data_IF_227824495326
#
_entry.id   IF_227824495326
#
_cell.length_a   1.000
_cell.length_b   1.000
_cell.length_c   1.000
_cell.angle_alpha   90.00
_cell.angle_beta   90.00
_cell.angle_gamma   90.00
#
_symmetry.space_group_name_H-M   'P 1'
#
loop_
_entity.id
_entity.type
_entity.pdbx_description
1 polymer ?
#
# COMPACT_ATOMS: atom_id res chain seq x y z
N UNK A 1 39.99 -15.29 -10.63
CA UNK A 1 40.98 -14.02 -11.34
C UNK A 1 40.04 -13.12 -11.24
N UNK A 2 40.04 -11.70 -10.67
CA UNK A 2 39.72 -10.76 -10.67
C UNK A 2 38.32 -10.42 -12.12
N UNK A 3 37.15 -10.45 -11.81
CA UNK A 3 36.37 -9.68 -13.16
C UNK A 3 37.35 -9.05 -13.77
N UNK A 4 37.26 -8.84 -15.45
CA UNK A 4 37.63 -7.68 -16.01
C UNK A 4 37.21 -5.95 -15.90
N UNK A 5 37.92 -5.14 -15.19
CA UNK A 5 37.47 -4.14 -14.51
C UNK A 5 36.71 -3.41 -15.76
N UNK A 6 36.70 -3.27 -16.97
CA UNK A 6 35.72 -3.34 -18.16
C UNK A 6 34.07 -4.01 -17.94
N UNK A 7 34.87 -5.03 -17.67
CA UNK A 7 33.18 -5.81 -17.49
C UNK A 7 32.61 -5.44 -16.30
N UNK A 8 33.24 -5.58 -15.42
CA UNK A 8 32.58 -4.99 -14.10
C UNK A 8 32.10 -3.89 -13.50
N UNK A 9 32.61 -2.49 -15.02
CA UNK A 9 31.68 -1.45 -14.64
C UNK A 9 30.67 -1.19 -15.68
N UNK A 10 30.67 -2.39 -16.71
CA UNK A 10 29.20 -3.10 -17.82
C UNK A 10 28.30 -3.38 -16.62
N UNK A 11 28.52 -4.78 -16.02
CA UNK A 11 27.72 -5.07 -14.69
C UNK A 11 27.00 -4.41 -13.95
N UNK A 12 28.03 -3.37 -13.66
CA UNK A 12 27.17 -2.54 -12.45
C UNK A 12 26.30 -1.54 -12.65
N UNK A 13 26.76 -0.95 -13.92
CA UNK A 13 25.73 -0.21 -14.91
C UNK A 13 24.26 -0.92 -15.22
N UNK A 14 24.65 -2.10 -15.66
CA UNK A 14 23.55 -2.99 -15.78
C UNK A 14 22.33 -3.41 -14.47
N UNK A 15 22.92 -3.67 -13.33
CA UNK A 15 22.34 -3.38 -12.31
C UNK A 15 21.55 -2.03 -11.61
N UNK A 16 22.37 -1.13 -11.96
CA UNK A 16 21.59 0.26 -11.59
C UNK A 16 20.41 0.03 -12.53
N UNK A 17 20.61 -0.50 -13.66
CA UNK A 17 18.81 -0.43 -14.58
C UNK A 17 18.36 -0.72 -14.03
N UNK A 18 18.23 -2.33 -13.55
CA UNK A 18 18.02 -3.24 -13.67
C UNK A 18 16.96 -2.61 -12.11
N UNK A 19 17.68 -2.09 -11.21
CA UNK A 19 17.07 -1.60 -9.69
C UNK A 19 16.03 -0.18 -10.02
N UNK A 20 16.17 0.38 -11.60
CA UNK A 20 14.79 1.35 -12.21
C UNK A 20 13.76 0.52 -12.63
N UNK A 21 14.00 -0.40 -13.23
CA UNK A 21 12.81 -1.14 -13.97
C UNK A 21 11.83 -2.03 -11.98
N UNK A 22 12.97 -2.32 -11.15
CA UNK A 22 12.20 -2.60 -9.96
C UNK A 22 11.42 -1.73 -9.57
N UNK A 23 11.62 -0.47 -9.37
CA UNK A 23 10.82 0.78 -8.98
C UNK A 23 9.72 0.58 -9.98
N UNK A 24 9.88 1.04 -11.19
CA UNK A 24 8.66 0.69 -11.91
C UNK A 24 7.56 -0.15 -11.61
N UNK A 25 7.75 -1.52 -11.26
CA UNK A 25 7.44 -2.93 -10.63
C UNK A 25 7.10 -2.38 -9.30
N UNK A 26 7.03 -2.02 -8.48
CA UNK A 26 7.15 -1.36 -7.28
C UNK A 26 7.27 -2.24 -6.10
N UNK A 27 9.36 -2.69 -6.41
CA UNK A 27 9.76 -3.34 -5.82
C UNK A 27 11.00 -2.83 -5.28
N UNK A 28 10.72 -2.11 -4.24
CA UNK A 28 11.35 -1.08 -3.68
C UNK A 28 13.05 -2.06 -2.96
N UNK A 29 12.65 -3.30 -2.54
CA UNK A 29 13.69 -4.19 -1.71
C UNK A 29 14.66 -4.58 -2.55
N UNK A 30 13.90 -5.13 -4.08
CA UNK A 30 14.94 -5.71 -4.98
C UNK A 30 15.34 -4.38 -5.72
N UNK A 31 15.27 -3.34 -6.24
CA UNK A 31 15.46 -2.05 -6.35
C UNK A 31 17.30 -1.71 -5.63
N UNK A 32 16.87 -1.73 -4.45
CA UNK A 32 17.87 -1.57 -3.25
C UNK A 32 19.15 -2.32 -3.29
N UNK A 33 18.39 -3.82 -3.51
CA UNK A 33 19.58 -4.98 -3.65
C UNK A 33 20.21 -4.86 -5.09
N UNK A 34 20.03 -4.61 -5.94
CA UNK A 34 20.29 -4.28 -7.47
C UNK A 34 21.40 -3.13 -7.41
N UNK A 35 21.26 -2.02 -6.58
CA UNK A 35 21.88 -0.81 -6.18
C UNK A 35 23.45 -1.06 -5.18
N UNK A 36 22.77 -1.85 -4.26
CA UNK A 36 23.98 -2.61 -3.27
C UNK A 36 24.79 -3.42 -3.94
N UNK A 37 24.24 -4.08 -5.01
CA UNK A 37 25.35 -5.20 -5.38
C UNK A 37 26.02 -4.32 -6.74
N UNK A 38 25.24 -3.61 -7.33
CA UNK A 38 26.47 -2.52 -8.46
C UNK A 38 27.20 -1.54 -7.44
N UNK A 39 26.84 -1.26 -6.40
CA UNK A 39 28.42 -0.69 -5.54
C UNK A 39 29.59 -1.65 -5.04
N UNK A 40 28.96 -2.89 -4.87
CA UNK A 40 30.03 -3.89 -4.31
C UNK A 40 30.83 -3.93 -5.36
N UNK A 41 30.30 -4.11 -6.82
CA UNK A 41 30.87 -4.58 -8.22
C UNK A 41 32.21 -3.05 -8.40
N UNK A 42 31.34 -2.05 -7.94
CA UNK A 42 32.29 -1.08 -8.61
C UNK A 42 31.99 0.32 -7.07
N UNK A 43 32.45 -0.16 -5.92
CA UNK A 43 32.54 1.07 -4.93
C UNK A 43 32.89 2.11 -5.14
N UNK A 44 31.60 3.40 -4.74
CA UNK A 44 31.88 4.59 -5.36
C UNK A 44 30.88 5.19 -6.60
N UNK A 45 30.30 4.19 -6.93
CA UNK A 45 29.76 4.81 -8.44
C UNK A 45 28.44 6.00 -7.86
N UNK A 46 28.53 6.56 -8.63
CA UNK A 46 27.62 7.41 -8.53
C UNK A 46 26.29 7.44 -8.92
N UNK A 47 25.58 6.58 -9.59
CA UNK A 47 24.42 6.43 -10.08
C UNK A 47 23.90 5.49 -8.97
N UNK A 48 24.60 4.48 -8.54
CA UNK A 48 24.20 3.59 -7.51
C UNK A 48 24.03 4.08 -6.38
N UNK A 49 24.85 5.47 -6.02
CA UNK A 49 24.14 5.96 -4.34
C UNK A 49 23.56 7.12 -4.84
N UNK A 50 23.10 7.77 -6.27
CA UNK A 50 22.09 8.31 -6.27
C UNK A 50 20.53 8.30 -5.72
N UNK A 51 20.83 6.36 -7.13
CA UNK A 51 19.64 5.97 -7.02
C UNK A 51 18.95 5.63 -5.15
N UNK A 52 20.16 5.28 -4.69
CA UNK A 52 19.73 4.73 -3.11
C UNK A 52 19.59 5.73 -2.07
N UNK A 53 20.13 6.81 -2.30
CA UNK A 53 19.99 7.94 -1.70
C UNK A 53 18.66 8.64 -1.79
N UNK A 54 17.70 8.55 -3.09
CA UNK A 54 17.06 8.74 -4.06
C UNK A 54 15.42 7.88 -3.29
N UNK A 55 15.59 6.58 -3.33
CA UNK A 55 15.27 5.68 -2.17
C UNK A 55 14.99 5.84 -0.45
N UNK A 56 15.97 6.18 -0.76
CA UNK A 56 15.64 6.24 1.38
C UNK A 56 15.08 7.52 1.68
N UNK A 57 15.28 8.77 0.73
CA UNK A 57 14.91 10.02 0.78
C UNK A 57 13.29 9.83 0.38
N UNK A 58 12.37 9.21 -0.17
CA UNK A 58 11.75 9.05 -1.05
C UNK A 58 10.13 9.11 0.28
N UNK A 59 10.01 10.15 0.93
CA UNK A 59 8.96 11.12 1.75
C UNK A 59 7.61 10.38 0.96
N UNK A 60 7.35 10.20 -0.34
CA UNK A 60 6.37 9.92 -0.86
C UNK A 60 6.05 8.18 -0.46
N UNK A 61 6.61 7.79 -0.09
CA UNK A 61 6.52 5.88 0.24
C UNK A 61 6.42 5.50 1.68
N UNK A 62 5.91 4.93 2.05
CA UNK A 62 6.14 4.44 3.32
C UNK A 62 7.39 4.32 3.81
N UNK A 63 7.71 4.46 5.12
CA UNK A 63 9.14 3.77 5.36
C UNK A 63 9.49 2.32 5.71
N UNK A 64 8.32 1.17 5.54
CA UNK A 64 8.35 0.20 5.63
C UNK A 64 9.09 -0.28 4.33
N UNK A 65 8.87 0.45 3.26
CA UNK A 65 9.55 0.27 1.66
C UNK A 65 10.54 0.90 1.46
N UNK A 66 11.22 1.66 1.94
CA UNK A 66 12.83 2.86 2.30
C UNK A 66 13.76 2.48 3.31
N UNK A 67 13.41 1.98 4.12
CA UNK A 67 14.20 1.40 5.64
C UNK A 67 14.98 0.68 4.91
N UNK A 68 16.47 0.54 4.92
CA UNK A 68 17.74 -0.54 4.53
C UNK A 68 17.72 -1.81 5.41
N UNK A 69 17.34 -2.97 5.03
CA UNK A 69 17.28 -4.01 6.25
C UNK A 69 18.41 -5.00 5.69
N UNK A 70 18.66 -5.55 7.24
CA UNK A 70 19.91 -6.26 7.29
C UNK A 70 19.29 -8.02 7.77
N UNK A 71 19.92 -9.04 7.09
CA UNK A 71 19.56 -10.48 7.40
C UNK A 71 20.12 -10.19 9.19
N UNK A 72 18.88 -11.12 9.86
CA UNK A 72 19.22 -10.94 11.33
C UNK A 72 20.40 -12.47 11.82
N UNK A 73 20.92 -12.54 12.36
CA UNK A 73 21.77 -13.31 13.25
C UNK A 73 20.75 -15.18 13.87
N UNK A 74 21.60 -15.93 13.72
CA UNK A 74 21.03 -17.21 14.84
C UNK A 74 20.92 -16.87 15.62
N UNK A 75 20.03 -17.49 16.37
CA UNK A 75 18.99 -17.31 17.39
C UNK A 75 20.18 -18.09 18.86
N UNK A 76 20.54 -19.05 18.47
CA UNK A 76 21.48 -19.24 19.39
C UNK A 76 22.48 -19.59 18.82
N UNK A 77 24.05 -20.57 20.00
CA UNK A 77 24.91 -21.06 19.48
C UNK A 77 24.70 -22.45 18.77
N UNK A 78 23.66 -22.95 18.71
CA UNK A 78 23.02 -24.52 18.00
C UNK A 78 22.85 -24.18 16.80
N UNK A 79 21.60 -23.06 16.37
CA UNK A 79 21.42 -22.55 14.86
C UNK A 79 23.14 -22.18 14.51
N UNK A 80 23.87 -20.93 15.14
CA UNK A 80 24.92 -20.89 14.74
C UNK A 80 25.95 -21.80 13.95
N UNK A 81 25.71 -22.96 14.55
CA UNK A 81 26.65 -24.22 14.01
C UNK A 81 26.02 -24.71 12.77
N UNK A 82 24.34 -25.16 12.57
CA UNK A 82 23.84 -25.23 11.60
C UNK A 82 24.13 -24.16 10.49
N UNK A 83 23.78 -23.49 10.24
CA UNK A 83 24.00 -21.89 9.92
C UNK A 83 25.54 -22.21 9.10
N UNK A 84 26.41 -22.33 9.95
CA UNK A 84 27.80 -22.39 9.26
C UNK A 84 28.12 -23.62 8.32
N UNK A 85 27.72 -24.40 9.08
CA UNK A 85 27.77 -26.23 8.13
C UNK A 85 26.66 -25.69 6.70
N UNK A 86 25.49 -24.72 6.82
CA UNK A 86 24.96 -24.71 5.48
C UNK A 86 25.69 -23.93 4.87
N UNK A 87 26.31 -22.61 5.25
CA UNK A 87 27.19 -21.71 4.58
C UNK A 87 28.55 -22.16 4.07
N UNK A 88 28.91 -23.54 4.14
CA UNK A 88 30.07 -23.91 4.45
C UNK A 88 30.45 -24.24 2.53
N UNK A 89 31.12 -23.27 2.22
CA UNK A 89 31.65 -23.83 0.37
C UNK A 89 30.79 -22.43 -0.64
N UNK A 90 29.84 -21.72 0.24
CA UNK A 90 28.71 -21.35 -0.72
C UNK A 90 29.54 -19.59 -0.68
N UNK A 91 29.07 -18.90 -1.94
CA UNK A 91 29.16 -17.54 -2.01
C UNK A 91 28.13 -16.61 -1.98
N UNK A 92 28.06 -16.31 -0.61
CA UNK A 92 27.10 -15.71 0.10
C UNK A 92 26.32 -14.29 -0.37
N UNK A 93 28.09 -13.49 -0.83
CA UNK A 93 27.79 -12.58 -1.74
C UNK A 93 26.75 -12.17 -2.49
N UNK A 94 26.52 -13.64 -3.41
CA UNK A 94 25.29 -14.47 -4.41
C UNK A 94 23.81 -13.84 -3.42
N UNK A 95 23.00 -13.35 -3.50
CA UNK A 95 21.40 -13.55 -3.00
C UNK A 95 21.04 -14.71 -3.42
N UNK A 96 21.06 -15.66 -4.66
CA UNK A 96 20.72 -16.21 -5.02
C UNK A 96 20.87 -17.50 -4.41
N UNK A 97 22.29 -17.47 -3.98
CA UNK A 97 23.44 -18.43 -3.12
C UNK A 97 22.59 -18.79 -1.53
N UNK A 98 22.39 -17.30 -0.88
CA UNK A 98 22.02 -17.31 -0.13
C UNK A 98 20.29 -17.32 0.63
N UNK A 99 19.52 -16.89 -0.94
CA UNK A 99 18.18 -17.39 -0.77
C UNK A 99 17.99 -19.16 -0.49
N UNK A 100 18.34 -19.89 -1.61
CA UNK A 100 18.92 -21.16 -1.07
C UNK A 100 19.41 -21.91 0.64
N UNK A 101 20.36 -21.44 0.67
CA UNK A 101 21.15 -21.66 1.57
C UNK A 101 19.74 -21.29 2.73
N UNK A 102 19.16 -20.62 2.87
CA UNK A 102 18.21 -20.04 3.81
C UNK A 102 16.90 -20.81 3.71
N UNK A 103 16.95 -21.30 2.23
CA UNK A 103 15.72 -22.60 2.52
C UNK A 103 16.13 -23.90 3.19
N UNK A 104 17.26 -24.19 3.10
CA UNK A 104 17.59 -25.62 3.20
C UNK A 104 17.52 -25.42 4.89
N UNK A 105 18.14 -24.64 5.07
CA UNK A 105 18.31 -23.91 7.11
C UNK A 105 16.59 -23.72 7.31
N UNK A 106 15.61 -23.79 6.45
CA UNK A 106 14.47 -23.65 7.38
C UNK A 106 13.11 -24.46 6.83
N UNK A 107 13.70 -25.33 5.94
CA UNK A 107 13.61 -26.96 6.09
C UNK A 107 14.00 -28.04 6.96
N UNK A 108 15.63 -27.69 7.52
CA UNK A 108 15.92 -28.46 8.76
C UNK A 108 15.53 -28.14 9.76
N UNK A 109 15.36 -26.88 9.88
CA UNK A 109 14.63 -26.42 11.33
C UNK A 109 13.68 -25.42 11.01
N UNK A 110 11.96 -25.79 10.81
CA UNK A 110 11.22 -24.51 10.26
C UNK A 110 10.96 -24.02 11.76
N UNK A 111 11.67 -23.71 12.79
CA UNK A 111 11.60 -23.26 13.94
C UNK A 111 12.01 -22.32 14.70
N UNK A 112 13.13 -21.74 13.69
CA UNK A 112 14.58 -21.25 13.55
C UNK A 112 13.86 -19.74 12.61
N UNK A 113 13.06 -19.15 13.63
CA UNK A 113 12.62 -17.40 12.90
C UNK A 113 13.40 -16.89 12.36
N UNK A 114 14.71 -16.50 12.84
CA UNK A 114 15.67 -15.48 11.84
C UNK A 114 16.02 -16.38 10.55
N UNK A 115 16.04 -17.54 10.09
CA UNK A 115 15.79 -18.11 8.67
C UNK A 115 14.69 -18.10 8.54
N UNK A 116 13.12 -17.99 8.45
CA UNK A 116 12.48 -17.55 8.20
C UNK A 116 12.44 -15.67 7.51
N UNK A 117 12.60 -15.29 8.49
CA UNK A 117 12.52 -13.77 8.10
C UNK A 117 13.97 -13.31 7.09
N UNK A 118 15.28 -14.09 6.93
CA UNK A 118 16.30 -14.00 6.56
C UNK A 118 16.00 -14.58 4.99
N UNK A 119 15.19 -15.95 4.84
CA UNK A 119 14.63 -16.26 3.33
C UNK A 119 14.08 -15.46 2.71
N UNK A 120 13.14 -14.70 3.78
CA UNK A 120 12.27 -13.54 3.29
C UNK A 120 12.47 -12.70 2.46
N UNK A 121 13.56 -11.79 2.98
CA UNK A 121 14.38 -10.74 2.48
C UNK A 121 15.23 -11.21 1.18
N UNK A 122 15.76 -12.44 1.10
CA UNK A 122 16.35 -12.71 -0.24
C UNK A 122 15.82 -13.28 -1.46
N UNK A 123 14.55 -12.97 -0.95
CA UNK A 123 13.26 -13.80 -2.10
C UNK A 123 12.64 -12.52 -2.31
N UNK A 124 12.35 -11.37 -1.52
CA UNK A 124 12.27 -9.84 -1.81
C UNK A 124 13.20 -9.16 -2.76
N UNK A 125 14.41 -9.55 -2.20
CA UNK A 125 15.63 -8.63 -3.12
C UNK A 125 15.94 -9.65 -4.22
N UNK A 126 15.39 -10.29 -4.42
CA UNK A 126 15.46 -10.98 -6.00
C UNK A 126 14.16 -11.09 -6.30
N UNK A 127 12.82 -9.97 -6.29
CA UNK A 127 11.54 -9.52 -6.68
C UNK A 127 10.64 -11.01 -6.46
N UNK A 128 10.90 -12.25 -5.96
CA UNK A 128 10.05 -13.03 -5.53
C UNK A 128 9.27 -12.56 -4.58
N UNK A 129 8.24 -11.81 -4.80
CA UNK A 129 7.57 -10.70 -3.59
C UNK A 129 6.42 -11.79 -2.99
N UNK A 130 6.17 -13.02 -3.76
CA UNK A 130 4.79 -13.32 -3.49
C UNK A 130 5.40 -15.12 -2.34
N UNK A 131 6.47 -15.79 -2.76
CA UNK A 131 6.83 -16.20 -2.10
C UNK A 131 7.79 -15.84 -0.52
N UNK A 132 8.27 -14.06 -0.64
CA UNK A 132 8.38 -13.45 0.29
C UNK A 132 7.80 -13.22 1.38
N UNK A 133 6.62 -12.94 1.10
CA UNK A 133 4.86 -12.97 1.53
C UNK A 133 5.00 -14.06 2.50
N UNK A 134 4.75 -15.28 2.10
CA UNK A 134 5.06 -16.54 2.58
C UNK A 134 6.18 -16.79 3.71
N UNK A 135 7.08 -16.55 3.77
CA UNK A 135 8.35 -16.75 4.51
C UNK A 135 7.94 -15.82 5.80
N UNK A 136 7.44 -14.35 5.39
CA UNK A 136 7.12 -13.56 6.76
C UNK A 136 5.72 -13.63 7.41
N UNK A 137 5.03 -14.41 6.77
CA UNK A 137 4.07 -14.84 7.29
C UNK A 137 4.18 -16.05 8.33
N UNK A 138 5.13 -17.24 7.98
CA UNK A 138 5.45 -17.69 9.10
C UNK A 138 6.42 -17.51 9.82
N UNK A 139 7.23 -16.13 9.55
CA UNK A 139 8.28 -15.92 10.73
C UNK A 139 7.32 -14.79 11.64
N UNK A 140 6.11 -14.21 11.18
CA UNK A 140 5.50 -13.56 12.46
C UNK A 140 4.59 -14.68 13.10
N UNK A 141 4.31 -15.83 12.75
CA UNK A 141 3.59 -17.20 13.47
C UNK A 141 4.48 -17.43 14.51
N UNK A 142 5.87 -17.42 14.01
CA UNK A 142 7.04 -17.89 14.98
C UNK A 142 7.12 -16.81 16.06
N UNK A 143 7.07 -15.33 16.13
CA UNK A 143 7.63 -14.49 16.42
C UNK A 143 6.57 -13.53 17.41
N UNK A 144 5.52 -13.50 16.73
CA UNK A 144 4.12 -12.94 17.54
C UNK A 144 4.03 -12.68 18.64
N UNK A 145 4.00 -14.11 19.78
CA UNK A 145 4.44 -13.62 21.15
C UNK A 145 5.41 -13.42 21.55
N UNK A 146 6.72 -13.61 21.22
CA UNK A 146 8.09 -13.09 21.98
C UNK A 146 8.36 -11.66 21.85
N UNK A 147 8.29 -11.33 20.21
CA UNK A 147 8.62 -10.30 19.38
C UNK A 147 7.60 -9.37 18.89
N UNK A 148 6.63 -8.87 19.42
CA UNK A 148 5.19 -8.25 18.95
C UNK A 148 5.97 -7.44 17.86
N UNK A 149 6.83 -6.64 18.17
CA UNK A 149 7.03 -5.41 17.44
C UNK A 149 7.77 -5.51 16.25
N UNK A 150 8.93 -6.98 16.25
CA UNK A 150 9.27 -6.97 15.40
C UNK A 150 8.81 -7.88 13.96
N UNK A 151 7.47 -8.46 14.81
CA UNK A 151 6.65 -9.58 13.85
C UNK A 151 5.83 -8.21 13.42
N UNK A 152 5.03 -7.56 14.15
CA UNK A 152 4.80 -5.99 13.16
C UNK A 152 5.32 -5.61 11.92
N UNK A 153 6.46 -5.21 12.39
CA UNK A 153 7.46 -4.50 11.69
C UNK A 153 7.56 -5.37 10.06
N UNK A 154 7.80 -7.08 10.27
CA UNK A 154 7.90 -7.87 9.19
C UNK A 154 6.54 -8.17 8.51
N UNK A 155 5.40 -7.78 9.33
CA UNK A 155 4.19 -7.94 8.31
C UNK A 155 3.90 -6.38 7.37
N UNK A 156 4.41 -5.58 8.11
CA UNK A 156 4.33 -4.02 7.41
C UNK A 156 5.38 -4.21 6.03
N UNK A 157 6.02 -5.37 6.38
CA UNK A 157 7.16 -5.49 4.94
C UNK A 157 6.00 -6.10 3.98
N UNK A 158 5.37 -7.04 4.62
CA UNK A 158 4.70 -7.83 3.62
C UNK A 158 3.73 -7.33 3.05
N UNK A 159 2.87 -6.19 3.70
CA UNK A 159 1.93 -4.92 3.08
C UNK A 159 2.73 -4.07 2.37
N UNK A 160 3.92 -3.94 1.91
CA UNK A 160 4.50 -3.18 1.03
C UNK A 160 4.93 -4.50 -0.34
N UNK A 161 5.32 -5.73 0.25
CA UNK A 161 5.71 -6.63 -1.01
C UNK A 161 4.37 -7.12 -1.99
N UNK A 162 3.31 -7.04 -1.24
CA UNK A 162 2.02 -7.44 -1.44
C UNK A 162 1.40 -6.56 -2.98
N UNK A 163 1.76 -5.13 -3.26
CA UNK A 163 1.87 -4.29 -4.36
C UNK A 163 2.98 -4.43 -5.02
N UNK A 164 4.10 -5.18 -5.09
CA UNK A 164 5.03 -5.44 -5.87
C UNK A 164 4.70 -6.56 -7.30
N UNK A 165 5.02 -6.16 -8.27
CA UNK A 165 4.64 -7.36 -9.27
C UNK A 165 5.04 -8.56 -8.70
N UNK A 166 3.92 -9.01 -9.86
CA UNK A 166 4.19 -10.94 -9.45
C UNK A 166 3.63 -11.09 -8.17
N UNK A 167 2.69 -10.16 -7.12
CA UNK A 167 2.06 -10.44 -5.71
C UNK A 167 0.60 -9.37 -5.87
N UNK A 168 0.21 -9.65 -7.25
CA UNK A 168 -0.83 -9.06 -7.26
C UNK A 168 -2.42 -9.17 -6.96
N UNK A 169 -2.45 -10.79 -6.98
CA UNK A 169 -3.41 -11.44 -5.94
C UNK A 169 -3.33 -11.26 -4.75
N UNK A 170 -2.11 -11.29 -3.82
CA UNK A 170 -2.13 -10.78 -2.82
C UNK A 170 -2.66 -9.27 -2.33
N UNK A 171 -2.69 -8.75 -3.23
CA UNK A 171 -3.02 -7.21 -2.69
C UNK A 171 -4.54 -6.81 -2.50
N UNK A 172 -4.63 -5.71 -1.33
CA UNK A 172 -5.96 -5.40 -0.60
C UNK A 172 -6.08 -4.30 -1.19
N UNK A 173 -5.30 -3.14 -1.75
CA UNK A 173 -5.93 -1.60 -1.90
C UNK A 173 -5.89 -1.99 -3.58
N UNK A 174 -6.89 -1.87 -4.44
CA UNK A 174 -6.59 -2.13 -5.55
C UNK A 174 -6.85 -0.86 -6.31
N UNK A 175 -6.84 -0.72 -7.26
CA UNK A 175 -7.68 -0.06 -8.61
C UNK A 175 -8.10 -0.86 -9.60
N UNK A 176 -9.91 -0.36 -10.01
CA UNK A 176 -10.44 -0.88 -10.56
C UNK A 176 -10.79 -0.27 -11.87
N UNK A 177 -10.59 -0.60 -13.06
CA UNK A 177 -10.96 0.39 -14.23
C UNK A 177 -11.31 -0.45 -15.63
N UNK A 178 -12.22 0.47 -16.20
CA UNK A 178 -12.32 0.33 -17.64
C UNK A 178 -11.83 1.15 -18.88
N UNK A 179 -12.08 0.65 -19.81
CA UNK A 179 -11.95 1.44 -20.89
C UNK A 179 -13.21 0.59 -22.17
N UNK A 180 -13.71 1.56 -22.96
CA UNK A 180 -14.37 1.19 -23.99
C UNK A 180 -14.45 2.48 -25.26
N UNK A 181 -14.76 2.23 -26.48
CA UNK A 181 -15.29 3.30 -27.10
C UNK A 181 -16.52 4.10 -26.94
N UNK A 182 -16.14 5.22 -26.89
CA UNK A 182 -17.39 5.93 -26.79
C UNK A 182 -17.35 6.97 -27.93
N UNK A 183 -19.12 7.09 -28.61
CA UNK A 183 -18.98 7.99 -29.96
C UNK A 183 -19.20 9.41 -29.21
N UNK A 184 -18.85 10.24 -30.40
CA UNK A 184 -18.21 11.85 -30.42
C UNK A 184 -19.83 12.18 -29.97
N UNK A 185 -20.53 11.46 -30.89
CA UNK A 185 -22.16 12.07 -30.88
C UNK A 185 -22.79 11.93 -29.66
N UNK A 186 -22.61 10.83 -28.85
CA UNK A 186 -23.07 10.43 -27.54
C UNK A 186 -22.90 11.37 -26.32
N UNK A 187 -23.72 12.15 -25.84
CA UNK A 187 -23.83 12.74 -24.25
C UNK A 187 -22.52 11.91 -23.22
N UNK A 188 -22.14 12.83 -22.77
CA UNK A 188 -20.85 11.95 -21.49
C UNK A 188 -22.05 11.08 -20.77
N UNK A 189 -21.48 10.09 -20.23
CA UNK A 189 -22.14 9.02 -19.25
C UNK A 189 -22.59 9.70 -18.08
N UNK A 190 -21.82 10.83 -17.78
CA UNK A 190 -22.23 11.44 -16.23
C UNK A 190 -23.00 13.28 -16.85
N UNK A 191 -23.66 13.14 -17.68
CA UNK A 191 -23.82 14.11 -18.02
C UNK A 191 -25.33 14.39 -16.98
N UNK A 192 -26.52 13.36 -16.90
CA UNK A 192 -27.41 13.65 -16.06
C UNK A 192 -26.88 13.54 -14.44
N UNK A 193 -25.84 13.01 -14.19
CA UNK A 193 -25.23 13.39 -12.98
C UNK A 193 -24.86 14.48 -12.78
N UNK A 194 -24.19 14.87 -13.72
CA UNK A 194 -23.66 16.62 -13.09
C UNK A 194 -24.79 17.42 -13.33
N UNK A 195 -25.71 17.34 -13.83
CA UNK A 195 -27.04 18.25 -13.99
C UNK A 195 -27.31 18.16 -12.53
N UNK A 196 -27.42 17.34 -11.84
CA UNK A 196 -27.48 17.18 -10.49
C UNK A 196 -26.81 17.32 -9.83
N UNK A 197 -24.98 17.65 -9.98
CA UNK A 197 -24.31 18.46 -9.08
C UNK A 197 -23.50 17.00 -8.68
N UNK A 198 -23.33 16.14 -9.16
CA UNK A 198 -23.32 14.67 -8.90
C UNK A 198 -21.21 14.48 -9.29
N UNK A 199 -21.10 15.83 -10.30
CA UNK A 199 -19.85 15.37 -11.04
C UNK A 199 -19.24 16.64 -10.74
N UNK A 200 -17.67 16.64 -10.67
CA UNK A 200 -16.84 17.59 -10.59
C UNK A 200 -15.95 17.84 -11.47
N UNK A 201 -15.23 18.73 -11.83
CA UNK A 201 -14.38 18.76 -13.72
C UNK A 201 -13.08 19.24 -12.80
N UNK A 202 -11.80 18.23 -13.18
CA UNK A 202 -10.67 17.77 -13.07
C UNK A 202 -10.15 19.09 -13.75
N UNK A 203 -9.21 19.83 -13.75
CA UNK A 203 -8.11 20.49 -14.96
C UNK A 203 -7.38 19.34 -15.31
N UNK A 204 -7.23 19.37 -16.78
CA UNK A 204 -6.29 18.27 -17.55
C UNK A 204 -5.09 18.24 -17.06
N UNK A 205 -3.74 18.01 -16.63
CA UNK A 205 -2.66 18.09 -16.11
C UNK A 205 -1.73 18.89 -17.22
N UNK A 206 -1.59 20.15 -17.19
CA UNK A 206 -0.35 20.73 -18.27
C UNK A 206 0.91 19.68 -17.95
N UNK A 207 1.40 19.70 -19.11
CA UNK A 207 3.22 19.23 -19.37
C UNK A 207 3.71 20.61 -19.11
N UNK A 208 4.57 20.14 -18.23
CA UNK A 208 5.90 21.85 -17.16
C UNK A 208 6.53 22.04 -18.49
N UNK A 209 6.48 21.07 -19.24
CA UNK A 209 8.26 21.90 -20.61
C UNK A 209 7.24 22.62 -21.81
N UNK A 210 5.85 21.99 -21.76
CA UNK A 210 5.72 22.23 -23.67
C UNK A 210 4.37 23.40 -22.92
N UNK A 211 3.79 23.66 -21.93
CA UNK A 211 2.90 24.34 -21.23
C UNK A 211 1.46 24.20 -21.91
N UNK A 212 1.60 22.48 -22.57
CA UNK A 212 0.45 22.16 -23.27
C UNK A 212 -0.51 21.31 -22.51
N UNK A 213 -1.70 20.85 -22.54
CA UNK A 213 -2.70 20.31 -21.85
C UNK A 213 -2.06 18.79 -22.36
N UNK A 214 -1.73 17.95 -21.15
CA UNK A 214 -1.24 16.79 -21.16
C UNK A 214 -2.22 15.57 -22.19
N UNK A 215 -3.48 16.38 -22.15
CA UNK A 215 -4.54 15.19 -22.91
C UNK A 215 -5.53 16.11 -23.49
N UNK A 216 -5.59 16.85 -24.73
CA UNK A 216 -5.96 17.75 -25.63
C UNK A 216 -7.52 17.13 -26.06
N UNK A 217 -8.69 18.04 -25.72
CA UNK A 217 -10.08 17.74 -25.80
C UNK A 217 -10.38 16.36 -24.95
N UNK A 218 -9.75 15.87 -24.11
CA UNK A 218 -10.01 14.92 -22.80
C UNK A 218 -11.10 16.26 -22.24
N UNK A 219 -11.84 15.37 -21.14
CA UNK A 219 -13.16 16.09 -20.00
C UNK A 219 -12.71 14.97 -19.07
N UNK A 220 -11.87 15.39 -17.49
CA UNK A 220 -11.95 14.61 -16.59
C UNK A 220 -12.66 14.87 -15.64
N UNK A 221 -13.38 14.23 -14.88
CA UNK A 221 -14.59 14.50 -13.71
C UNK A 221 -13.75 13.42 -12.87
N UNK A 222 -14.24 13.92 -11.37
CA UNK A 222 -14.91 13.07 -10.63
C UNK A 222 -16.47 12.89 -10.39
N UNK A 223 -16.67 11.78 -10.47
CA UNK A 223 -17.67 11.01 -10.48
C UNK A 223 -18.41 10.79 -8.69
N UNK A 224 -19.22 11.61 -8.33
CA UNK A 224 -19.20 11.64 -6.95
C UNK A 224 -20.87 10.30 -6.51
N UNK A 225 -21.07 9.54 -5.76
CA UNK A 225 -22.06 8.65 -4.97
C UNK A 225 -23.19 9.44 -5.09
N UNK A 226 -22.78 10.81 -4.93
CA UNK A 226 -24.69 11.36 -4.62
C UNK A 226 -24.33 13.06 -5.10
N UNK A 227 -25.17 14.10 -5.62
CA UNK A 227 -24.96 15.39 -5.42
C UNK A 227 -24.18 15.76 -4.12
N UNK A 228 -23.49 17.20 -4.22
CA UNK A 228 -22.59 17.76 -3.11
C UNK A 228 -23.70 18.68 -1.94
N UNK A 229 -24.32 18.30 -1.00
CA UNK A 229 -24.95 18.75 -0.32
C UNK A 229 -24.38 20.49 -0.36
N UNK A 230 -25.39 21.52 -0.04
CA UNK A 230 -25.22 22.95 0.31
C UNK A 230 -24.18 22.60 1.56
N UNK A 231 -23.28 23.94 1.82
CA UNK A 231 -22.59 24.64 2.65
C UNK A 231 -23.47 24.57 4.44
N UNK A 232 -23.46 24.00 4.93
CA UNK A 232 -23.75 23.25 6.69
C UNK A 232 -23.09 22.96 7.53
N UNK A 233 -22.84 23.52 8.59
CA UNK A 233 -21.63 23.52 9.56
C UNK A 233 -22.47 22.19 10.74
N UNK A 234 -23.84 21.73 10.27
CA UNK A 234 -24.17 20.99 10.93
C UNK A 234 -24.33 19.25 10.33
N UNK A 235 -23.41 19.38 9.03
CA UNK A 235 -22.85 18.60 8.27
C UNK A 235 -22.03 17.16 9.17
N UNK A 236 -22.37 16.24 8.84
CA UNK A 236 -21.67 15.08 9.47
C UNK A 236 -20.91 14.21 8.14
N UNK A 237 -20.29 13.33 8.54
CA UNK A 237 -19.28 12.22 7.02
C UNK A 237 -20.20 11.70 6.54
N UNK A 238 -21.55 10.78 7.32
CA UNK A 238 -22.27 10.47 6.31
C UNK A 238 -23.22 11.02 5.06
N UNK A 239 -22.81 12.41 5.66
CA UNK A 239 -23.60 13.44 4.04
C UNK A 239 -22.73 13.89 3.29
N UNK A 240 -21.80 13.84 3.57
CA UNK A 240 -20.40 14.00 2.51
C UNK A 240 -20.52 12.96 1.20
N UNK A 241 -20.97 13.48 -0.20
CA UNK A 241 -20.23 12.25 -1.19
C UNK A 241 -18.86 11.96 -1.06
N UNK A 242 -18.80 10.96 -1.73
CA UNK A 242 -17.30 9.69 -2.00
C UNK A 242 -17.27 10.05 -3.51
N UNK A 243 -16.00 10.13 -3.87
CA UNK A 243 -15.73 9.65 -5.24
C UNK A 243 -16.08 8.34 -5.52
N UNK A 244 -17.06 7.84 -6.35
CA UNK A 244 -17.08 6.80 -7.43
C UNK A 244 -15.83 6.04 -7.99
N UNK A 245 -15.69 6.99 -9.23
CA UNK A 245 -14.99 6.71 -10.00
C UNK A 245 -14.64 8.06 -10.70
N UNK A 246 -13.89 8.29 -10.99
CA UNK A 246 -12.85 9.13 -12.26
C UNK A 246 -12.89 8.96 -13.84
N UNK A 247 -13.35 10.01 -14.31
CA UNK A 247 -14.13 9.48 -15.78
C UNK A 247 -13.50 10.15 -16.67
N UNK A 248 -12.31 10.14 -17.33
CA UNK A 248 -11.99 10.61 -18.46
C UNK A 248 -12.49 10.22 -20.42
N UNK A 249 -13.27 11.07 -20.50
CA UNK A 249 -13.80 11.14 -21.95
C UNK A 249 -12.63 11.79 -22.86
N UNK A 250 -12.08 11.05 -23.77
CA UNK A 250 -10.90 11.41 -24.67
C UNK A 250 -11.81 11.45 -26.21
N UNK A 251 -11.96 12.24 -27.00
CA UNK A 251 -12.28 11.90 -28.56
C UNK A 251 -11.95 10.14 -28.59
N UNK A 252 -13.35 9.68 -28.68
CA UNK A 252 -13.51 8.22 -29.15
C UNK A 252 -13.49 7.36 -27.99
N UNK A 253 -13.08 7.67 -26.73
CA UNK A 253 -13.07 6.54 -25.62
C UNK A 253 -13.11 7.27 -24.33
N UNK A 254 -13.70 6.01 -23.62
CA UNK A 254 -13.98 7.01 -22.23
C UNK A 254 -13.39 5.72 -21.14
N UNK A 255 -12.91 5.96 -20.46
CA UNK A 255 -12.09 5.19 -19.53
C UNK A 255 -12.31 5.76 -18.01
N UNK A 256 -13.26 4.50 -17.25
CA UNK A 256 -13.66 4.83 -16.09
C UNK A 256 -12.47 4.20 -14.58
N UNK A 257 -12.22 4.50 -13.62
CA UNK A 257 -11.37 4.01 -12.90
C UNK A 257 -11.73 4.31 -10.97
N UNK A 258 -12.00 3.51 -10.38
CA UNK A 258 -12.17 3.90 -9.47
C UNK A 258 -11.55 3.02 -8.21
N UNK A 259 -11.98 2.87 -6.87
CA UNK A 259 -11.11 1.98 -5.81
C UNK A 259 -12.07 0.99 -5.45
N UNK A 260 -13.38 1.17 -5.25
CA UNK A 260 -14.86 0.47 -5.13
C UNK A 260 -15.11 -0.50 -6.18
N UNK A 261 -14.93 -1.89 -6.49
CA UNK A 261 -15.30 -2.62 -7.27
C UNK A 261 -17.15 -2.13 -7.90
N UNK A 262 -18.02 -2.44 -6.93
CA UNK A 262 -19.23 -2.68 -6.69
C UNK A 262 -19.63 -1.28 -7.43
N UNK A 263 -19.21 -0.16 -7.11
CA UNK A 263 -19.07 1.02 -8.12
C UNK A 263 -19.00 1.21 -8.88
N UNK A 264 -17.81 0.63 -9.93
CA UNK A 264 -17.16 0.43 -11.09
C UNK A 264 -18.21 -0.54 -11.61
N UNK A 265 -18.27 -1.83 -11.41
CA UNK A 265 -19.26 -2.38 -12.00
C UNK A 265 -20.85 -2.07 -12.43
N UNK A 266 -20.99 -1.13 -11.19
CA UNK A 266 -22.55 -0.60 -11.18
C UNK A 266 -22.45 0.81 -12.23
N UNK A 267 -21.60 0.77 -12.51
CA UNK A 267 -21.27 2.04 -13.47
C UNK A 267 -20.94 1.72 -14.73
N UNK A 268 -20.35 0.30 -15.38
CA UNK A 268 -20.63 -0.51 -16.06
C UNK A 268 -22.27 -0.36 -16.76
N UNK A 269 -22.92 -1.07 -16.14
CA UNK A 269 -24.56 -1.58 -16.11
C UNK A 269 -25.25 -0.31 -16.41
N UNK A 270 -25.05 0.81 -15.73
CA UNK A 270 -25.51 1.96 -16.22
C UNK A 270 -25.16 2.31 -17.70
N UNK A 271 -24.28 2.34 -18.06
CA UNK A 271 -23.94 2.79 -19.39
C UNK A 271 -24.47 1.53 -20.55
N UNK A 272 -24.41 0.58 -19.99
CA UNK A 272 -24.62 -0.55 -20.88
C UNK A 272 -26.91 -0.59 -20.98
N UNK A 273 -27.03 0.49 -19.96
CA UNK A 273 -28.48 0.56 -20.03
C UNK A 273 -28.78 1.65 -20.70
N UNK A 274 -27.97 2.86 -20.99
CA UNK A 274 -27.72 3.98 -22.17
C UNK A 274 -27.78 3.21 -23.92
N UNK A 275 -26.34 2.70 -24.00
CA UNK A 275 -26.06 2.66 -25.52
C UNK A 275 -26.59 1.03 -25.91
N UNK A 276 -26.73 0.02 -24.80
CA UNK A 276 -27.31 -0.81 -25.28
C UNK A 276 -26.46 -2.50 -24.55
N UNK A 277 -26.61 -3.84 -24.46
CA UNK A 277 -26.38 -4.31 -24.10
C UNK A 277 -24.91 -4.74 -25.20
N UNK A 278 -24.04 -5.91 -24.08
CA UNK A 278 -23.06 -6.05 -25.31
C UNK A 278 -21.92 -5.35 -25.33
N UNK A 279 -21.83 -4.52 -24.83
CA UNK A 279 -20.27 -3.61 -24.99
C UNK A 279 -19.00 -4.38 -24.39
N UNK A 280 -18.28 -4.00 -25.40
CA UNK A 280 -16.28 -4.75 -24.94
C UNK A 280 -15.94 -3.53 -24.19
N UNK A 281 -16.10 -3.99 -22.66
CA UNK A 281 -15.24 -2.99 -22.13
C UNK A 281 -13.51 -3.57 -21.77
N UNK A 282 -12.65 -3.15 -21.99
CA UNK A 282 -11.31 -3.39 -21.55
C UNK A 282 -11.30 -3.39 -20.01
N UNK A 283 -11.30 -4.34 -19.11
CA UNK A 283 -11.06 -4.26 -17.96
C UNK A 283 -10.02 -4.31 -16.91
N UNK A 284 -9.21 -3.54 -16.10
CA UNK A 284 -8.13 -3.19 -15.62
C UNK A 284 -8.19 -3.88 -13.86
N UNK A 285 -7.86 -4.62 -12.96
CA UNK A 285 -7.51 -4.66 -12.09
C UNK A 285 -6.10 -4.77 -11.36
N UNK A 286 -5.66 -3.26 -10.63
CA UNK A 286 -4.19 -3.33 -10.76
C UNK A 286 -3.71 -3.43 -8.84
N UNK A 287 -3.06 -3.45 -8.57
CA UNK A 287 -2.17 -2.86 -6.85
C UNK A 287 -2.20 -1.49 -7.42
N UNK A 288 -2.84 -0.72 -6.24
CA UNK A 288 -2.41 0.76 -6.36
C UNK A 288 -0.82 0.86 -6.09
N UNK A 289 -0.33 1.54 -6.43
CA UNK A 289 1.43 2.52 -6.16
C UNK A 289 1.38 2.74 -5.18
N UNK A 290 2.37 2.57 -4.01
CA UNK A 290 2.99 2.46 -2.89
C UNK A 290 2.84 3.71 -2.48
N UNK A 291 3.03 4.38 -2.85
CA UNK A 291 2.43 5.93 -2.51
C UNK A 291 1.39 6.51 -2.86
N UNK A 292 0.28 5.55 -3.05
CA UNK A 292 -1.67 5.47 -2.87
C UNK A 292 -2.44 4.21 -2.45
N UNK A 293 -1.54 3.65 -1.23
CA UNK A 293 -2.22 2.87 -0.56
C UNK A 293 -3.45 3.35 0.43
N UNK A 294 -3.41 5.03 1.00
CA UNK A 294 -4.00 5.16 1.21
C UNK A 294 -5.05 6.21 0.34
N UNK A 295 -5.09 5.92 -1.06
CA UNK A 295 -5.43 6.92 -1.62
C UNK A 295 -7.13 6.69 -1.81
N UNK A 296 -8.03 5.82 -0.56
CA UNK A 296 -9.17 5.65 -0.32
C UNK A 296 -9.52 6.55 0.56
N UNK A 297 -8.82 7.58 1.60
CA UNK A 297 -9.14 8.33 2.18
C UNK A 297 -9.76 9.54 1.88
N UNK A 298 -8.88 10.01 0.59
CA UNK A 298 -8.97 11.06 -0.02
C UNK A 298 -10.05 11.04 -1.50
N UNK A 299 -11.19 10.28 -0.83
CA UNK A 299 -11.74 10.20 -1.58
C UNK A 299 -13.18 11.02 -1.72
N UNK A 300 -13.43 11.37 -0.43
CA UNK A 300 -14.64 12.31 0.78
C UNK A 300 -14.39 13.78 0.31
N UNK A 301 -15.67 14.13 -0.40
CA UNK A 301 -15.14 15.52 -0.53
C UNK A 301 -16.38 16.49 0.10
N UNK A 302 -15.78 17.90 0.40
CA UNK A 302 -16.23 18.71 1.25
C UNK A 302 -17.04 19.38 0.89
N UNK A 303 -18.27 20.39 1.33
CA UNK A 303 -18.78 21.45 0.35
C UNK A 303 -17.88 22.57 0.61
N UNK A 304 -17.92 23.25 -0.81
CA UNK A 304 -17.21 24.48 -0.63
C UNK A 304 -17.89 25.86 -0.29
N UNK A 305 -17.10 27.20 0.48
CA UNK A 305 -18.10 27.57 0.63
C UNK A 305 -18.16 27.33 3.05
N UNK A 306 -17.83 26.14 3.14
CA UNK A 306 -17.49 26.09 4.28
C UNK A 306 -17.05 26.78 5.28
N UNK A 307 -17.25 27.42 6.18
CA UNK A 307 -15.85 28.04 7.17
C UNK A 307 -14.24 27.30 7.18
N UNK A 308 -13.53 27.77 7.45
CA UNK A 308 -12.29 27.06 7.79
C UNK A 308 -12.03 26.00 8.56
N UNK A 309 -12.85 26.80 9.65
CA UNK A 309 -12.86 25.85 11.24
C UNK A 309 -13.82 24.42 11.00
N UNK A 310 -15.24 24.62 10.32
CA UNK A 310 -15.83 23.40 9.70
C UNK A 310 -15.39 22.44 9.23
N UNK A 311 -14.67 22.99 8.09
CA UNK A 311 -13.74 22.23 6.97
C UNK A 311 -12.86 21.10 7.87
N UNK A 312 -12.35 21.85 8.70
CA UNK A 312 -11.15 21.41 9.58
C UNK A 312 -11.56 20.42 10.45
N UNK A 313 -12.92 20.68 10.97
CA UNK A 313 -13.61 19.53 12.10
C UNK A 313 -14.14 18.53 10.85
N UNK A 314 -14.92 19.03 9.71
CA UNK A 314 -15.58 17.51 8.88
C UNK A 314 -14.58 16.80 8.67
N UNK A 315 -13.56 17.30 8.09
CA UNK A 315 -12.56 16.65 7.45
C UNK A 315 -11.62 15.51 8.71
N UNK A 316 -11.49 16.28 9.60
CA UNK A 316 -11.34 15.20 10.93
C UNK A 316 -12.11 14.05 11.07
N UNK A 317 -13.42 14.41 10.95
CA UNK A 317 -14.61 13.60 11.18
C UNK A 317 -14.93 12.60 10.03
N UNK A 318 -14.54 12.55 9.33
CA UNK A 318 -14.48 11.98 7.99
C UNK A 318 -13.31 11.31 7.61
N UNK A 319 -12.19 11.50 8.36
CA UNK A 319 -10.67 10.15 8.74
C UNK A 319 -11.16 9.87 9.25
N UNK A 320 -12.13 9.92 10.46
CA UNK A 320 -12.24 9.09 11.71
C UNK A 320 -13.16 8.04 11.35
N UNK A 321 -14.65 8.61 10.46
CA UNK A 321 -15.49 7.29 10.24
C UNK A 321 -14.91 6.41 8.96
N UNK A 322 -14.02 7.49 7.93
CA UNK A 322 -13.07 6.14 7.40
C UNK A 322 -12.63 4.71 8.27
N UNK A 323 -11.71 5.13 8.83
CA UNK A 323 -10.70 4.17 9.77
C UNK A 323 -11.45 3.60 10.56
N UNK A 324 -12.45 3.89 11.53
CA UNK A 324 -13.19 3.43 12.20
C UNK A 324 -14.30 2.24 12.08
N UNK A 325 -14.76 2.61 11.02
CA UNK A 325 -16.01 2.23 10.51
C UNK A 325 -16.21 1.88 9.40
N UNK A 326 -15.54 2.52 8.04
CA UNK A 326 -15.02 1.98 6.80
C UNK A 326 -14.00 1.00 6.27
N UNK A 327 -13.06 1.50 6.82
CA UNK A 327 -11.62 0.30 6.83
C UNK A 327 -11.55 -0.62 7.68
N UNK A 328 -12.73 -0.40 8.85
CA UNK A 328 -12.99 -1.66 10.08
C UNK A 328 -12.92 -2.09 9.85
N UNK A 329 -13.98 -2.48 8.89
CA UNK A 329 -15.25 -3.31 8.13
C UNK A 329 -14.59 -4.31 6.71
N UNK A 330 -13.68 -3.99 6.29
CA UNK A 330 -13.45 -4.53 5.05
C UNK A 330 -12.40 -5.46 4.74
N UNK A 331 -12.83 -6.76 4.75
CA UNK A 331 -12.45 -8.18 4.96
C UNK A 331 -10.92 -7.64 3.96
N UNK A 332 -9.36 -8.42 4.45
CA UNK A 332 -8.27 -7.33 4.15
C UNK A 332 -7.51 -9.30 3.92
N UNK A 333 -6.66 -9.78 2.77
CA UNK A 333 -6.02 -11.00 2.63
C UNK A 333 -5.11 -10.93 3.93
N UNK A 334 -4.48 -9.25 3.93
CA UNK A 334 -3.51 -8.87 4.90
C UNK A 334 -3.83 -9.48 6.21
N UNK A 335 -4.96 -10.23 6.56
CA UNK A 335 -5.09 -10.60 8.09
C UNK A 335 -5.89 -11.51 7.99
N UNK A 336 -6.12 -12.34 6.89
CA UNK A 336 -6.81 -13.99 6.91
C UNK A 336 -5.68 -14.74 7.63
N UNK A 337 -6.33 -15.78 7.31
CA UNK A 337 -5.41 -17.44 7.50
C UNK A 337 -3.96 -17.46 6.34
N UNK A 338 -3.45 -18.33 7.09
CA UNK A 338 -2.45 -18.77 6.13
C UNK A 338 -2.88 -19.62 5.11
N UNK A 339 -2.56 -20.11 3.52
CA UNK A 339 -2.89 -20.58 3.04
C UNK A 339 -2.81 -22.18 3.52
N UNK A 340 -3.19 -22.88 3.99
CA UNK A 340 -3.38 -24.41 4.44
C UNK A 340 -3.89 -24.16 6.27
N UNK A 341 -4.05 -23.15 6.60
CA UNK A 341 -4.62 -23.38 7.77
C UNK A 341 -6.28 -23.60 7.92
N UNK A 342 -6.45 -24.67 8.20
CA UNK A 342 -7.50 -25.72 8.09
C UNK A 342 -8.69 -24.59 8.92
N UNK A 343 -8.68 -23.87 10.01
CA UNK A 343 -9.81 -23.39 10.96
C UNK A 343 -9.93 -21.63 10.78
N UNK A 344 -9.30 -20.95 9.90
CA UNK A 344 -9.61 -19.74 9.52
C UNK A 344 -10.43 -19.42 8.80
N UNK A 345 -10.72 -18.33 8.48
CA UNK A 345 -11.12 -17.43 7.05
C UNK A 345 -9.95 -16.86 6.39
N UNK A 346 -10.61 -16.75 4.93
CA UNK A 346 -9.19 -16.40 3.94
C UNK A 346 -8.86 -15.05 4.10
N UNK A 347 -9.90 -14.20 4.65
CA UNK A 347 -9.68 -12.85 4.60
C UNK A 347 -10.91 -12.21 5.78
N UNK A 348 -9.73 -12.15 6.88
CA UNK A 348 -10.55 -10.72 7.66
C UNK A 348 -10.42 -9.22 7.57
N UNK A 349 -11.67 -8.86 8.11
CA UNK A 349 -11.63 -7.18 8.45
C UNK A 349 -10.37 -6.99 9.81
N UNK A 350 -10.82 -5.59 9.73
CA UNK A 350 -9.51 -4.94 10.61
C UNK A 350 -10.07 -5.43 12.16
N UNK A 351 -11.73 -5.21 12.12
CA UNK A 351 -12.44 -5.15 13.66
C UNK A 351 -12.27 -6.44 13.97
N UNK A 352 -12.09 -7.54 12.84
CA UNK A 352 -11.98 -9.14 13.27
C UNK A 352 -10.88 -9.48 13.95
N UNK A 353 -9.94 -8.62 13.41
CA UNK A 353 -8.46 -9.11 13.94
C UNK A 353 -8.08 -8.46 15.04
N UNK A 354 -8.50 -7.45 15.19
CA UNK A 354 -8.77 -6.67 16.58
C UNK A 354 -9.45 -7.21 17.94
N UNK A 355 -10.50 -7.99 17.48
CA UNK A 355 -11.31 -9.04 18.45
C UNK A 355 -10.30 -10.32 18.79
N UNK A 356 -9.35 -10.85 17.81
CA UNK A 356 -8.82 -11.97 18.17
C UNK A 356 -7.32 -11.66 18.62
N UNK A 357 -6.82 -9.87 18.37
CA UNK A 357 -5.74 -9.63 19.19
C UNK A 357 -5.90 -9.60 21.06
N UNK A 358 -7.58 -8.68 21.05
CA UNK A 358 -8.14 -8.36 22.26
C UNK A 358 -8.41 -10.00 23.14
N UNK A 359 -8.77 -11.19 22.28
CA UNK A 359 -8.71 -12.47 23.05
C UNK A 359 -7.65 -13.20 23.06
N UNK A 360 -6.29 -12.87 23.14
CA UNK A 360 -4.96 -13.40 23.05
C UNK A 360 -4.29 -13.93 21.79
N UNK A 361 -4.42 -13.37 20.93
CA UNK A 361 -3.94 -14.08 19.38
C UNK A 361 -2.74 -13.18 19.14
N UNK A 362 -1.61 -13.64 19.52
CA UNK A 362 -0.62 -12.65 19.01
C UNK A 362 -0.43 -12.57 17.82
N UNK A 363 -0.52 -13.75 16.98
CA UNK A 363 -0.26 -13.65 15.37
C UNK A 363 -1.55 -12.47 14.79
N UNK A 364 -2.48 -12.79 14.93
CA UNK A 364 -3.92 -11.45 14.42
C UNK A 364 -2.81 -9.96 14.93
N UNK A 365 -2.42 -9.72 16.21
CA UNK A 365 -2.25 -8.39 17.10
C UNK A 365 -0.90 -8.18 16.08
N UNK A 366 0.15 -9.02 15.90
CA UNK A 366 1.04 -8.92 15.14
C UNK A 366 0.93 -8.08 13.79
N UNK A 367 -0.05 -8.86 12.73
CA UNK A 367 -0.61 -8.54 11.60
C UNK A 367 -0.95 -7.37 11.32
N UNK A 368 -2.25 -6.80 12.38
CA UNK A 368 -2.92 -5.84 12.78
C UNK A 368 -2.15 -4.77 12.57
N UNK A 369 -1.45 -4.56 13.48
CA UNK A 369 -0.46 -3.54 14.22
C UNK A 369 0.62 -3.34 12.47
N UNK A 370 0.81 -4.31 12.06
CA UNK A 370 1.77 -4.29 11.20
C UNK A 370 1.19 -3.21 9.52
N UNK A 371 0.07 -3.93 9.34
CA UNK A 371 -1.51 -2.94 8.41
C UNK A 371 -0.82 -1.78 9.19
N UNK A 372 -1.61 -1.43 10.40
CA UNK A 372 -2.02 -0.60 10.62
C UNK A 372 -0.47 0.90 10.74
N UNK A 373 0.58 0.39 10.63
CA UNK A 373 1.90 0.92 10.62
C UNK A 373 2.03 1.48 9.41
N UNK A 374 1.82 0.64 8.26
CA UNK A 374 2.02 1.34 7.08
C UNK A 374 0.72 2.62 7.03
N UNK A 375 -0.59 2.33 7.35
CA UNK A 375 -1.35 3.58 6.89
C UNK A 375 -0.76 4.75 8.25
N UNK A 376 -0.46 4.38 9.15
CA UNK A 376 0.32 5.64 9.91
C UNK A 376 1.27 6.13 9.04
N UNK A 377 2.12 5.37 8.28
CA UNK A 377 3.47 6.12 7.41
C UNK A 377 3.27 6.95 6.29
N UNK A 378 1.84 6.58 5.84
CA UNK A 378 1.17 6.96 4.50
C UNK A 378 0.70 8.18 5.03
N UNK A 379 0.09 8.30 6.55
CA UNK A 379 -0.25 9.90 6.75
C UNK A 379 0.92 10.58 7.18
N UNK A 380 1.54 10.61 7.39
CA UNK A 380 2.82 10.99 8.22
C UNK A 380 3.72 11.81 6.89
N UNK A 381 3.35 11.56 5.87
CA UNK A 381 4.12 12.47 4.32
C UNK A 381 3.85 13.56 4.27
N UNK A 382 4.88 14.33 3.99
CA UNK A 382 4.09 15.75 3.75
C UNK A 382 3.58 16.29 2.51
N UNK A 383 3.08 15.63 1.90
CA UNK A 383 1.87 15.88 0.76
C UNK A 383 0.48 15.13 1.59
N UNK A 384 0.56 14.57 2.18
CA UNK A 384 -1.15 13.51 2.83
C UNK A 384 -0.88 14.40 4.54
N UNK A 385 0.01 15.36 4.82
CA UNK A 385 0.18 15.61 6.40
C UNK A 385 -1.35 16.35 6.67
N UNK A 386 -1.69 17.54 5.65
CA UNK A 386 -3.14 18.68 5.27
C UNK A 386 -4.30 17.63 5.47
N UNK A 387 -3.80 16.54 4.63
CA UNK A 387 -5.29 15.65 4.11
C UNK A 387 -5.76 14.77 5.90
N UNK A 388 -4.49 14.39 6.64
CA UNK A 388 -5.21 13.71 7.66
C UNK A 388 -4.97 14.59 8.88
N UNK A 389 -4.90 15.92 8.98
CA UNK A 389 -4.77 16.71 9.83
C UNK A 389 -4.92 16.01 11.75
N UNK A 390 -3.51 15.71 11.52
CA UNK A 390 -2.92 14.76 12.41
C UNK A 390 -3.72 13.42 13.41
N UNK A 391 -4.26 13.07 12.42
CA UNK A 391 -5.18 11.78 12.95
C UNK A 391 -4.75 10.99 13.68
N UNK A 392 -5.02 10.77 15.15
CA UNK A 392 -4.81 9.51 16.34
C UNK A 392 -4.76 8.40 16.34
N UNK A 393 -3.57 7.86 14.98
CA UNK A 393 -3.39 6.48 14.96
C UNK A 393 -3.31 5.40 16.40
N UNK A 394 -3.09 6.02 17.41
CA UNK A 394 -3.57 5.31 18.85
C UNK A 394 -4.47 5.03 19.11
N UNK A 395 -5.40 6.04 19.17
CA UNK A 395 -6.65 5.95 19.31
C UNK A 395 -7.56 4.66 18.00
N UNK A 396 -6.81 4.92 17.01
CA UNK A 396 -7.32 3.39 16.43
C UNK A 396 -6.94 2.59 16.76
N UNK A 397 -5.38 2.12 17.10
CA UNK A 397 -4.62 1.20 18.31
C UNK A 397 -5.21 0.65 18.97
N UNK A 398 -6.33 1.62 20.33
CA UNK A 398 -7.19 1.39 21.17
C UNK A 398 -8.25 0.75 21.12
N UNK A 399 -9.09 1.63 19.84
CA UNK A 399 -10.46 1.10 19.08
C UNK A 399 -10.19 -0.83 19.09
N UNK A 400 -8.96 -1.24 18.84
CA UNK A 400 -8.97 -2.84 18.12
C UNK A 400 -8.43 -3.62 19.34
N UNK A 401 -8.25 -3.04 20.14
CA UNK A 401 -7.07 -3.24 21.57
C UNK A 401 -6.22 -4.00 21.29
N UNK A 402 -5.60 -2.89 20.39
CA UNK A 402 -3.73 -3.03 20.22
C UNK A 402 -3.41 -1.77 21.17
N UNK A 403 -1.78 -2.54 21.48
CA UNK A 403 -0.90 -1.34 22.64
C UNK A 403 -0.10 -0.17 21.41
N UNK A 404 -0.53 1.11 21.85
CA UNK A 404 -0.23 2.01 21.56
C UNK A 404 1.78 1.98 21.66
N UNK A 405 2.09 2.78 20.31
CA UNK A 405 3.82 2.31 19.89
C UNK A 405 4.03 3.55 21.19
N UNK A 406 4.99 3.08 21.98
CA UNK A 406 5.90 3.70 22.97
C UNK A 406 5.85 5.40 22.15
N UNK A 407 4.89 5.88 23.19
CA UNK A 407 5.40 7.60 23.24
C UNK A 407 4.81 8.25 22.00
N UNK A 408 3.38 8.89 22.48
CA UNK A 408 3.54 10.05 20.99
C UNK A 408 4.41 11.88 21.74
N UNK A 409 4.81 11.91 20.71
CA UNK A 409 5.28 13.56 20.55
C UNK A 409 4.28 13.84 21.45
N UNK A 410 4.62 15.11 22.56
CA UNK A 410 3.85 15.46 23.28
C UNK A 410 2.41 16.11 22.44
N UNK A 411 1.43 15.58 22.89
CA UNK A 411 -0.26 16.31 21.64
C UNK A 411 0.20 17.41 22.20
N UNK A 412 0.08 18.09 20.94
CA UNK A 412 -0.66 19.34 20.80
C UNK A 412 -2.01 19.07 20.75
N UNK A 413 -2.85 19.92 22.11
CA UNK A 413 -3.83 20.07 22.17
C UNK A 413 -4.87 20.51 20.74
N UNK A 414 -5.30 19.34 20.16
CA UNK A 414 -5.87 19.60 18.61
C UNK A 414 -7.53 19.53 19.29
N UNK A 415 -8.04 20.91 18.93
CA UNK A 415 -9.23 20.96 19.51
C UNK A 415 -10.14 20.17 18.28
N UNK A 416 -11.18 19.69 18.61
CA UNK A 416 -12.24 19.11 17.79
C UNK A 416 -12.46 17.59 17.71
N UNK A 417 -11.77 17.03 18.25
CA UNK A 417 -11.76 15.23 17.59
C UNK A 417 -13.65 15.43 18.79
N UNK A 418 -14.66 14.24 18.28
CA UNK A 418 -15.38 14.03 19.05
C UNK A 418 -15.65 13.00 20.12
N UNK A 419 -15.46 13.43 21.23
CA UNK A 419 -15.49 12.04 22.44
C UNK A 419 -16.58 11.25 21.82
N UNK A 420 -16.32 9.80 21.96
CA UNK A 420 -17.44 8.77 22.31
C UNK A 420 -17.60 9.16 23.37
N UNK A 421 -18.82 9.48 23.96
CA UNK A 421 -19.61 9.56 25.27
C UNK A 421 -20.21 7.94 24.81
N UNK A 422 -19.09 7.53 26.18
CA UNK A 422 -19.79 5.52 26.47
C UNK A 422 -21.26 5.47 26.72
N UNK A 423 -21.78 4.55 26.09
CA UNK A 423 -22.87 3.94 26.45
C UNK A 423 -23.21 3.35 28.21
N UNK A 424 -23.79 3.85 28.86
CA UNK A 424 -24.03 3.99 30.36
C UNK A 424 -24.77 2.41 30.38
#
# INVERSE_FOLDING_TARGET
>A
MPPDPSSSAELALALVHEGWRHVQLQRPLAAWASWQQALRLKPGDPAATEALDRLETADELPEAARKPRRLLNPADDEARARWDDAFRGRDLSAIAAASAAFEQLAEDDPTDAPCWYNRALCLAWTGRNDEAIDALDYYVHLTAAAQPDLAAEAWALAEILRHGAGAEHRADDLSYSFELPWPESSPPPFEADAALGAVREIPVPIDPLTQAPMAPGARVVEWLDRPMPPPDPGLTPADLPIVRAIAIRSPGALRCSGLDREAIEGLERSIEGRLGRGLDFDRRVTPLPLAMLDAAVATVRLPEGLPPEDRKRLQAAAIAAYFEERWARVPRLGLGARPGDDDGPPRRSPREAGQLAAEGDAVARAKLSGVILVREQLARRPRSADLYLGYDFDRLRRLFGLDPLDAPPPSVDLPLQPRREDPT
#
